data_IF_838042871420
#
_entry.id   IF_838042871420
#
_cell.length_a   1.000
_cell.length_b   1.000
_cell.length_c   1.000
_cell.angle_alpha   90.00
_cell.angle_beta   90.00
_cell.angle_gamma   90.00
#
_symmetry.space_group_name_H-M   'P 1'
#
loop_
_entity.id
_entity.type
_entity.pdbx_description
1 polymer ?
#
# COMPACT_ATOMS: atom_id res chain seq x y z
N UNK A 1 -15.90 15.97 -9.81
CA UNK A 1 -14.61 16.06 -9.99
C UNK A 1 -14.13 14.29 -9.28
N UNK A 2 -12.98 13.54 -10.40
CA UNK A 2 -12.49 12.33 -9.83
C UNK A 2 -11.49 12.63 -8.52
N UNK A 3 -11.98 11.91 -7.25
CA UNK A 3 -11.16 11.98 -5.99
C UNK A 3 -9.71 10.52 -6.17
N UNK A 4 -8.48 11.37 -6.48
CA UNK A 4 -7.12 10.29 -6.92
C UNK A 4 -6.29 11.10 -6.06
N UNK A 5 -5.16 10.39 -5.59
CA UNK A 5 -3.30 10.50 -5.51
C UNK A 5 -2.67 9.62 -5.68
N UNK A 6 -1.18 10.96 -5.74
CA UNK A 6 -0.49 10.08 -6.52
C UNK A 6 0.71 10.02 -5.68
N UNK A 7 1.74 9.26 -4.97
CA UNK A 7 2.93 9.58 -4.26
C UNK A 7 3.65 8.99 -5.31
N UNK A 8 5.20 9.00 -5.13
CA UNK A 8 6.60 9.09 -5.38
C UNK A 8 7.38 8.68 -4.26
N UNK A 9 8.47 7.84 -4.87
CA UNK A 9 9.41 7.41 -3.62
C UNK A 9 10.48 7.12 -4.77
N UNK A 10 11.65 7.66 -4.79
CA UNK A 10 13.06 7.15 -5.13
C UNK A 10 13.97 6.29 -4.67
N UNK A 11 14.06 5.12 -5.13
CA UNK A 11 14.83 3.89 -4.59
C UNK A 11 16.40 3.35 -4.94
N UNK A 12 17.15 3.45 -3.95
CA UNK A 12 18.66 3.10 -4.70
C UNK A 12 18.83 1.42 -4.44
N UNK A 13 17.95 0.97 -5.01
CA UNK A 13 18.27 -0.41 -5.59
C UNK A 13 17.94 -1.06 -6.98
N UNK A 14 18.01 -1.87 -7.24
CA UNK A 14 17.83 -2.37 -8.88
C UNK A 14 16.55 -2.67 -8.62
N UNK A 15 15.74 -2.52 -9.62
CA UNK A 15 14.45 -2.62 -10.19
C UNK A 15 13.63 -4.23 -9.71
N UNK A 16 14.36 -5.09 -10.24
CA UNK A 16 14.27 -6.50 -9.58
C UNK A 16 13.86 -6.69 -8.19
N UNK A 17 15.13 -6.05 -7.62
CA UNK A 17 15.04 -5.59 -5.74
C UNK A 17 13.78 -5.13 -5.52
N UNK A 18 13.62 -4.01 -5.84
CA UNK A 18 12.28 -3.12 -5.16
C UNK A 18 11.35 -3.80 -5.61
N UNK A 19 11.10 -4.51 -6.57
CA UNK A 19 9.94 -4.99 -6.96
C UNK A 19 9.49 -6.32 -6.21
N UNK A 20 10.53 -6.40 -6.03
CA UNK A 20 10.30 -8.36 -5.12
C UNK A 20 10.12 -8.10 -3.82
N UNK A 21 10.61 -6.84 -3.24
CA UNK A 21 10.34 -6.32 -2.02
C UNK A 21 8.78 -6.33 -1.77
N UNK A 22 8.09 -5.45 -2.98
CA UNK A 22 6.46 -5.45 -2.94
C UNK A 22 5.60 -6.88 -2.83
N UNK A 23 6.15 -7.66 -3.86
CA UNK A 23 6.11 -8.81 -4.61
C UNK A 23 5.88 -10.09 -3.19
N UNK A 24 6.69 -10.10 -3.19
CA UNK A 24 7.07 -11.33 -1.72
C UNK A 24 6.75 -11.06 -0.54
N UNK A 25 5.81 -12.11 -0.19
CA UNK A 25 4.98 -11.89 1.16
C UNK A 25 6.01 -11.86 2.35
N UNK A 26 6.83 -12.43 2.35
CA UNK A 26 7.92 -12.65 3.35
C UNK A 26 8.54 -11.11 3.57
N UNK A 27 9.46 -10.79 2.36
CA UNK A 27 10.06 -9.38 2.34
C UNK A 27 8.71 -8.03 2.88
N UNK A 28 7.56 -8.13 2.01
CA UNK A 28 6.85 -7.19 2.11
C UNK A 28 6.23 -6.85 4.10
N UNK A 29 6.22 -8.34 4.42
CA UNK A 29 6.18 -8.25 6.03
C UNK A 29 7.49 -8.10 6.83
N UNK A 30 8.34 -8.00 6.26
CA UNK A 30 9.63 -7.04 6.83
C UNK A 30 9.17 -5.50 7.39
N UNK A 31 8.74 -4.71 6.49
CA UNK A 31 8.79 -3.84 6.66
C UNK A 31 6.98 -2.77 6.60
N UNK A 32 6.09 -3.62 6.24
CA UNK A 32 4.73 -3.05 6.31
C UNK A 32 3.63 -4.21 6.46
N UNK A 33 3.32 -5.22 5.99
CA UNK A 33 2.36 -6.08 6.75
C UNK A 33 2.57 -6.75 8.18
N UNK A 34 2.60 -5.84 9.25
CA UNK A 34 3.27 -6.63 10.48
C UNK A 34 2.73 -7.97 10.84
N UNK A 35 1.52 -7.71 10.76
CA UNK A 35 0.95 -9.09 11.09
C UNK A 35 1.06 -10.16 10.18
N UNK A 36 1.83 -10.30 9.26
CA UNK A 36 1.84 -11.03 7.64
C UNK A 36 1.18 -11.00 6.68
N UNK A 37 1.41 -11.15 5.69
CA UNK A 37 0.82 -11.42 4.21
C UNK A 37 0.72 -13.07 4.02
N UNK A 38 -0.56 -12.98 3.82
CA UNK A 38 -0.80 -14.70 3.09
C UNK A 38 -0.18 -15.11 2.14
N UNK A 39 0.01 -14.32 1.00
CA UNK A 39 0.82 -15.02 -0.01
C UNK A 39 1.30 -13.92 -1.49
N UNK A 40 2.06 -13.89 -1.90
CA UNK A 40 2.37 -12.97 -2.97
C UNK A 40 1.26 -12.58 -3.76
N UNK A 41 1.67 -11.48 -4.18
CA UNK A 41 0.74 -10.65 -4.70
C UNK A 41 0.48 -11.59 -6.61
N UNK A 42 -0.03 -12.23 -6.70
CA UNK A 42 -0.21 -13.23 -7.71
C UNK A 42 -1.80 -12.56 -8.43
N UNK A 43 -1.90 -12.46 -10.22
CA UNK A 43 -2.57 -11.63 -10.59
C UNK A 43 -3.60 -12.79 -10.54
N UNK A 44 -4.74 -11.93 -10.09
CA UNK A 44 -6.09 -13.07 -9.82
C UNK A 44 -6.49 -13.30 -8.58
N UNK A 45 -5.59 -13.29 -7.38
CA UNK A 45 -5.64 -14.21 -6.32
C UNK A 45 -6.36 -12.93 -5.10
N UNK A 46 -6.69 -13.39 -4.42
CA UNK A 46 -6.99 -12.78 -2.80
C UNK A 46 -5.74 -12.92 -1.85
N UNK A 47 -5.37 -11.36 -1.27
CA UNK A 47 -4.59 -12.19 -0.26
C UNK A 47 -4.92 -10.91 1.35
N UNK A 48 -4.16 -11.56 2.12
CA UNK A 48 -4.88 -11.17 3.46
C UNK A 48 -3.60 -10.48 3.95
N UNK A 49 -3.75 -9.09 4.11
CA UNK A 49 -2.95 -8.50 5.24
C UNK A 49 -2.83 -8.23 6.54
N UNK A 50 -2.42 -8.70 7.46
CA UNK A 50 -2.68 -8.63 9.35
C UNK A 50 -1.41 -7.62 9.67
N UNK A 51 -1.93 -6.84 10.30
CA UNK A 51 -0.93 -5.84 11.22
C UNK A 51 -0.90 -5.97 12.56
N UNK A 52 0.18 -6.18 13.09
CA UNK A 52 -0.06 -6.32 14.77
C UNK A 52 -0.23 -5.32 14.79
N UNK A 53 0.02 -4.08 14.99
CA UNK A 53 -0.17 -2.76 15.06
C UNK A 53 -1.64 -2.66 15.54
N UNK A 54 -2.43 -2.96 14.56
CA UNK A 54 -3.88 -3.29 14.72
C UNK A 54 -4.61 -4.70 14.70
N UNK A 55 -4.77 -4.59 15.49
CA UNK A 55 -4.92 -6.46 15.40
C UNK A 55 -6.50 -6.82 15.17
N UNK A 56 -6.38 -7.39 13.88
CA UNK A 56 -7.93 -7.63 13.62
C UNK A 56 -7.82 -9.47 12.93
N UNK A 57 -8.99 -10.08 13.73
CA UNK A 57 -8.57 -12.03 13.92
C UNK A 57 -8.79 -11.82 11.66
N UNK A 58 -9.56 -11.22 11.13
CA UNK A 58 -10.27 -11.09 10.03
C UNK A 58 -8.83 -10.65 8.80
N UNK A 59 -7.84 -9.50 8.86
CA UNK A 59 -7.16 -8.56 8.58
C UNK A 59 -7.93 -8.20 7.14
N UNK A 60 -6.84 -7.25 6.56
CA UNK A 60 -7.65 -6.38 5.10
C UNK A 60 -7.07 -7.69 3.96
N UNK A 61 -8.81 -7.48 3.37
CA UNK A 61 -8.64 -8.57 2.24
C UNK A 61 -8.24 -7.31 1.33
N UNK A 62 -7.52 -8.35 0.14
CA UNK A 62 -6.47 -7.44 -0.91
C UNK A 62 -6.96 -8.21 -2.06
N UNK A 63 -7.64 -7.59 -3.04
CA UNK A 63 -7.65 -8.31 -4.70
C UNK A 63 -6.33 -7.90 -5.47
N UNK A 64 -6.01 -9.16 -5.72
CA UNK A 64 -4.72 -8.85 -6.96
C UNK A 64 -4.86 -8.52 -8.38
N UNK A 65 -5.60 -7.16 -9.00
CA UNK A 65 -6.36 -7.30 -10.28
C UNK A 65 -5.37 -7.89 -11.42
N UNK A 66 -4.19 -7.52 -11.67
CA UNK A 66 -3.20 -7.12 -12.41
C UNK A 66 -1.33 -7.42 -11.84
N UNK A 67 -0.49 -8.44 -11.86
CA UNK A 67 1.22 -7.96 -11.96
C UNK A 67 1.61 -8.59 -13.34
N UNK A 68 2.57 -7.21 -13.67
CA UNK A 68 3.79 -7.54 -14.87
C UNK A 68 4.88 -7.34 -14.10
N UNK A 69 5.42 -8.32 -13.76
CA UNK A 69 6.64 -8.84 -13.33
C UNK A 69 7.72 -7.25 -13.46
N UNK A 70 8.14 -7.02 -12.27
CA UNK A 70 9.68 -5.71 -12.57
C UNK A 70 8.89 -4.76 -13.51
N UNK A 71 7.43 -4.42 -13.41
CA UNK A 71 6.94 -3.34 -13.99
C UNK A 71 5.31 -2.33 -13.42
N UNK A 72 4.54 -3.26 -12.61
CA UNK A 72 3.57 -3.09 -12.30
C UNK A 72 2.19 -4.31 -11.64
N UNK A 73 1.70 -3.38 -10.54
CA UNK A 73 1.17 -4.29 -9.43
C UNK A 73 -0.05 -3.28 -9.49
N UNK A 74 -1.57 -3.81 -9.62
CA UNK A 74 -2.57 -3.70 -9.33
C UNK A 74 -3.35 -4.42 -8.42
N UNK A 75 -4.00 -3.77 -7.00
CA UNK A 75 -4.57 -3.93 -5.96
C UNK A 75 -5.85 -3.64 -6.09
N UNK A 76 -7.01 -3.95 -5.68
CA UNK A 76 -7.95 -3.27 -4.98
C UNK A 76 -8.56 -3.95 -3.90
N UNK A 77 -9.04 -3.18 -3.02
CA UNK A 77 -9.19 -3.56 -1.73
C UNK A 77 -11.00 -2.64 -1.04
N UNK A 78 -11.19 -2.72 0.26
CA UNK A 78 -12.36 -1.72 0.45
C UNK A 78 -11.75 -0.16 0.51
N UNK A 79 -12.75 0.38 0.24
CA UNK A 79 -12.84 1.84 0.14
C UNK A 79 -12.96 2.02 1.75
N UNK A 80 -12.15 3.10 2.94
CA UNK A 80 -12.59 3.25 4.55
C UNK A 80 -12.71 4.85 4.20
N UNK A 81 -13.93 5.30 5.09
CA UNK A 81 -14.31 6.53 4.81
C UNK A 81 -14.32 7.26 6.12
N UNK A 82 -14.58 8.41 6.14
CA UNK A 82 -14.28 9.29 7.79
C UNK A 82 -13.21 9.55 7.83
N UNK A 83 -12.71 10.26 9.05
CA UNK A 83 -11.58 10.92 9.54
C UNK A 83 -11.34 10.98 10.85
N UNK A 84 -10.29 10.98 11.77
CA UNK A 84 -10.19 10.94 13.54
C UNK A 84 -10.88 12.20 14.07
N UNK A 85 -11.19 13.36 13.43
CA UNK A 85 -11.78 14.27 14.26
C UNK A 85 -13.17 14.37 14.26
N UNK A 86 -13.70 13.29 13.69
CA UNK A 86 -15.42 13.80 13.71
C UNK A 86 -16.00 12.37 14.94
N UNK A 87 -16.39 12.95 15.77
CA UNK A 87 -17.42 11.94 17.15
C UNK A 87 -18.23 11.22 16.79
N UNK A 88 -18.46 11.39 15.08
CA UNK A 88 -19.92 10.56 14.67
C UNK A 88 -19.29 9.82 13.75
N UNK A 89 -17.87 10.24 12.62
CA UNK A 89 -17.25 9.70 11.30
C UNK A 89 -16.37 8.70 11.78
N UNK A 90 -16.83 7.77 12.81
CA UNK A 90 -15.73 6.57 12.57
C UNK A 90 -15.22 5.67 10.92
N UNK A 91 -14.08 5.42 10.92
CA UNK A 91 -13.76 5.19 9.82
C UNK A 91 -14.39 3.86 9.67
N UNK A 92 -15.61 3.63 8.52
CA UNK A 92 -15.98 3.02 7.76
C UNK A 92 -15.95 2.54 6.61
N UNK A 93 -16.71 0.91 6.24
CA UNK A 93 -16.16 0.52 4.83
C UNK A 93 -17.59 1.51 4.29
N UNK A 94 -17.11 2.15 3.17
CA UNK A 94 -17.50 2.91 2.10
C UNK A 94 -18.45 2.05 1.28
N UNK A 95 -18.68 0.88 1.07
CA UNK A 95 -19.22 -0.07 0.45
C UNK A 95 -19.45 -0.31 -1.02
N UNK A 96 -17.35 0.32 -1.48
CA UNK A 96 -16.91 0.48 -2.58
C UNK A 96 -15.42 -0.01 -2.74
N UNK A 97 -14.91 -0.54 -3.70
CA UNK A 97 -13.13 -0.81 -3.48
C UNK A 97 -12.73 0.83 -4.48
N UNK A 98 -11.65 0.93 -3.38
CA UNK A 98 -10.75 1.61 -4.43
C UNK A 98 -9.65 0.44 -5.32
N UNK A 99 -9.50 1.41 -6.01
CA UNK A 99 -7.72 0.97 -6.96
C UNK A 99 -6.75 1.41 -6.53
N UNK A 100 -5.20 0.67 -6.34
CA UNK A 100 -4.31 1.21 -5.91
C UNK A 100 -3.06 0.90 -7.32
N UNK A 101 -2.58 1.50 -8.05
CA UNK A 101 -1.84 1.37 -9.16
C UNK A 101 -0.43 1.94 -8.70
N UNK A 102 1.04 0.53 -8.49
CA UNK A 102 1.90 0.81 -8.09
C UNK A 102 2.70 0.06 -9.73
N UNK A 103 3.63 1.35 -9.97
CA UNK A 103 4.46 1.75 -10.94
C UNK A 103 6.44 1.46 -10.73
N UNK A 104 6.66 0.59 -11.06
CA UNK A 104 8.26 0.59 -10.82
C UNK A 104 8.96 0.86 -12.07
N UNK A 105 9.78 1.39 -12.22
CA UNK A 105 10.53 2.08 -13.14
C UNK A 105 12.01 2.49 -12.61
N UNK A 106 13.06 1.91 -13.45
CA UNK A 106 14.23 1.76 -13.66
C UNK A 106 14.92 3.29 -14.17
N UNK A 107 15.44 4.14 -12.97
CA UNK A 107 16.22 5.35 -13.58
C UNK A 107 17.42 5.24 -13.87
N UNK A 108 18.31 4.39 -13.44
CA UNK A 108 19.05 3.50 -14.00
C UNK A 108 19.80 1.96 -12.95
N UNK A 109 21.01 1.65 -13.30
CA UNK A 109 21.46 0.04 -12.83
C UNK A 109 20.92 -0.09 -11.60
N UNK A 110 20.89 0.73 -10.49
CA UNK A 110 20.54 1.27 -8.95
C UNK A 110 19.41 1.80 -8.49
N UNK A 111 18.95 2.60 -9.74
CA UNK A 111 18.04 3.11 -9.23
C UNK A 111 16.59 2.59 -9.77
N UNK A 112 15.95 2.73 -8.58
CA UNK A 112 14.05 2.65 -9.16
C UNK A 112 13.27 4.25 -8.62
N UNK A 113 12.40 4.24 -9.63
CA UNK A 113 11.19 4.89 -9.18
C UNK A 113 9.59 4.24 -8.62
N UNK A 114 9.35 4.37 -7.65
CA UNK A 114 8.18 3.75 -7.24
C UNK A 114 7.24 4.71 -7.48
N UNK A 115 5.99 4.66 -8.52
CA UNK A 115 5.16 5.48 -7.72
C UNK A 115 3.56 4.74 -7.85
N UNK A 116 3.04 5.24 -6.81
CA UNK A 116 1.78 4.33 -6.16
C UNK A 116 0.47 5.44 -6.79
N UNK A 117 -0.73 5.11 -7.15
CA UNK A 117 -1.60 5.77 -7.37
C UNK A 117 -2.69 5.62 -6.83
N UNK A 118 -3.71 5.57 -6.12
CA UNK A 118 -5.11 5.56 -5.64
C UNK A 118 -6.34 6.31 -6.12
N UNK A 119 -6.76 5.27 -6.73
CA UNK A 119 -8.28 6.06 -7.26
C UNK A 119 -9.56 5.55 -6.94
N UNK A 120 -11.10 6.15 -7.76
CA UNK A 120 -11.86 5.40 -7.65
C UNK A 120 -12.91 5.56 -5.96
N UNK A 121 -12.40 6.82 -5.52
CA UNK A 121 -12.94 7.40 -3.85
C UNK A 121 -14.26 8.15 -4.76
N UNK A 122 -15.23 8.14 -3.99
CA UNK A 122 -16.58 9.09 -4.30
C UNK A 122 -16.70 10.53 -4.02
N UNK A 123 -17.57 11.13 -4.56
CA UNK A 123 -17.24 12.29 -4.44
C UNK A 123 -18.46 12.94 -2.74
N UNK A 124 -17.43 12.80 -2.13
CA UNK A 124 -18.45 12.93 -0.52
C UNK A 124 -17.03 13.40 0.61
N UNK A 125 -17.30 14.04 1.58
CA UNK A 125 -16.24 15.06 2.49
C UNK A 125 -15.43 14.07 3.08
N UNK A 126 -16.02 12.32 3.30
CA UNK A 126 -15.85 11.11 4.10
C UNK A 126 -14.96 10.35 3.48
N UNK A 127 -15.06 10.22 2.06
CA UNK A 127 -14.51 9.69 0.83
C UNK A 127 -13.06 10.12 0.84
N UNK A 128 -12.87 11.83 0.57
CA UNK A 128 -11.80 12.96 0.43
C UNK A 128 -11.01 12.92 2.17
N UNK A 129 -11.28 12.15 2.90
CA UNK A 129 -10.72 12.40 4.86
C UNK A 129 -10.27 10.73 4.42
N UNK A 130 -11.12 10.10 4.48
CA UNK A 130 -10.54 8.82 3.74
C UNK A 130 -9.45 8.16 3.06
N UNK A 131 -9.76 9.24 1.80
CA UNK A 131 -8.24 9.16 0.85
C UNK A 131 -7.03 10.02 1.34
N UNK A 132 -6.81 11.16 1.90
CA UNK A 132 -5.83 11.45 2.71
C UNK A 132 -5.04 10.66 3.70
N UNK A 133 -5.94 10.05 4.57
CA UNK A 133 -5.50 8.63 5.50
C UNK A 133 -4.70 7.52 4.91
N UNK A 134 -5.37 6.86 3.19
CA UNK A 134 -4.80 6.42 2.16
C UNK A 134 -3.42 7.03 2.15
N UNK A 135 -3.41 8.19 1.73
CA UNK A 135 -2.24 8.53 0.98
C UNK A 135 -0.99 8.94 2.21
N UNK A 136 -1.70 9.16 3.80
CA UNK A 136 -0.47 9.19 4.60
C UNK A 136 0.42 8.01 4.70
N UNK A 137 -0.96 6.51 4.78
CA UNK A 137 -0.38 5.52 4.97
C UNK A 137 0.51 4.75 3.49
N UNK A 138 0.42 5.26 2.49
CA UNK A 138 1.09 4.68 1.43
C UNK A 138 2.46 5.51 1.21
N UNK A 139 1.81 6.24 1.83
CA UNK A 139 3.68 7.66 1.83
C UNK A 139 4.43 6.63 3.05
N UNK A 140 4.09 6.01 4.31
CA UNK A 140 4.68 5.70 5.68
C UNK A 140 5.03 4.64 4.94
N UNK A 141 4.57 3.40 4.16
CA UNK A 141 5.05 2.30 3.32
C UNK A 141 5.88 2.93 2.83
N UNK A 142 5.97 3.94 1.98
CA UNK A 142 7.05 4.03 0.81
C UNK A 142 8.55 4.68 1.40
N UNK A 143 8.12 4.97 2.76
CA UNK A 143 9.37 5.48 3.98
C UNK A 143 10.04 4.08 4.06
N UNK A 144 9.14 3.23 4.74
CA UNK A 144 9.30 1.65 5.44
C UNK A 144 10.41 1.27 4.50
N UNK A 145 9.92 1.18 3.18
CA UNK A 145 10.31 0.10 1.94
C UNK A 145 11.59 0.29 2.06
N UNK A 146 11.85 1.82 1.20
CA UNK A 146 13.26 2.53 1.27
C UNK A 146 14.35 2.57 2.66
N UNK A 147 14.12 2.33 3.63
CA UNK A 147 14.63 2.48 4.71
C UNK A 147 15.10 1.06 4.91
N UNK A 148 14.16 0.03 4.58
CA UNK A 148 14.17 -1.53 4.77
C UNK A 148 15.72 -2.23 3.63
N UNK A 149 14.95 -1.48 2.24
CA UNK A 149 15.88 -1.69 0.97
C UNK A 149 17.38 -0.98 1.44
N UNK A 150 17.53 0.41 1.61
CA UNK A 150 18.44 0.60 1.88
C UNK A 150 19.61 0.42 2.90
N UNK A 151 19.42 0.25 3.63
CA UNK A 151 19.77 0.43 5.43
C UNK A 151 19.39 -0.71 6.03
N UNK A 152 18.11 -1.67 5.72
CA UNK A 152 18.32 -2.42 6.39
C UNK A 152 17.40 -2.15 7.66
N UNK A 153 16.87 -0.96 7.80
CA UNK A 153 15.91 -0.31 9.30
C UNK A 153 14.54 -0.78 8.39
N UNK A 154 14.13 -1.30 9.65
CA UNK A 154 12.45 -2.12 9.47
C UNK A 154 11.88 -0.60 10.63
N UNK A 155 11.38 0.82 10.23
CA UNK A 155 10.93 2.10 10.73
C UNK A 155 9.59 1.32 11.13
N UNK A 156 8.98 0.56 10.90
CA UNK A 156 7.42 0.25 11.65
C UNK A 156 8.10 -0.42 12.90
N UNK A 157 8.93 -0.63 13.56
CA UNK A 157 8.91 -1.28 14.74
C UNK A 157 9.01 -0.54 15.89
N UNK A 158 8.09 -0.50 16.34
CA UNK A 158 7.17 0.05 17.36
C UNK A 158 7.03 1.62 17.55
N UNK A 159 6.61 1.75 16.16
CA UNK A 159 6.12 3.20 15.25
C UNK A 159 4.70 3.11 15.82
N UNK A 160 3.88 2.62 15.75
CA UNK A 160 2.49 2.74 16.67
C UNK A 160 2.10 2.33 18.05
#
# INVERSE_FOLDING_TARGET
>A
MNLKFTIQTKIQKPLEIVFQAVYDPKQLSSYFTTGGASGPLKSKTEVIWKFADFPSEEGIRVFVKEVKMNSKIVLEWDAHEGGYESQNDLLTTGGYKTRTEMIFESLDSNNTLVKITESGWRESQAALDGSYMNCQGWMNMSCCLKAYLEYGINLRKRFF
#
